data_IF_734771491941
#
_entry.id   IF_734771491941
#
_cell.length_a   1.000
_cell.length_b   1.000
_cell.length_c   1.000
_cell.angle_alpha   90.00
_cell.angle_beta   90.00
_cell.angle_gamma   90.00
#
_symmetry.space_group_name_H-M   'P 1'
#
loop_
_entity.id
_entity.type
_entity.pdbx_description
1 polymer ?
#
# COMPACT_ATOMS: atom_id res chain seq x y z
N UNK A 1 4.86 10.96 13.90
CA UNK A 1 5.12 9.63 12.58
C UNK A 1 6.43 10.23 11.98
N UNK A 2 7.30 8.88 11.76
CA UNK A 2 8.87 9.24 10.97
C UNK A 2 8.46 9.30 9.49
N UNK A 3 9.14 10.45 8.76
CA UNK A 3 8.86 10.18 7.06
C UNK A 3 9.47 8.66 6.09
N UNK A 4 10.12 8.29 6.63
CA UNK A 4 10.91 7.37 6.36
C UNK A 4 10.43 6.21 6.31
N UNK A 5 9.77 5.54 7.55
CA UNK A 5 8.75 4.28 7.95
C UNK A 5 7.36 4.68 6.87
N UNK A 6 7.27 5.50 6.50
CA UNK A 6 5.73 5.64 5.98
C UNK A 6 6.25 4.95 4.33
N UNK A 7 7.55 5.57 4.04
CA UNK A 7 7.65 5.67 2.69
C UNK A 7 8.06 3.75 2.42
N UNK A 8 8.33 3.04 3.68
CA UNK A 8 9.29 1.54 3.34
C UNK A 8 8.01 0.89 3.63
N UNK A 9 6.62 1.24 4.62
CA UNK A 9 5.40 0.65 4.35
C UNK A 9 4.94 0.69 3.03
N UNK A 10 4.80 1.56 2.45
CA UNK A 10 4.12 1.64 0.91
C UNK A 10 4.71 1.29 0.52
N UNK A 11 6.02 1.08 0.20
CA UNK A 11 7.05 0.29 -1.41
C UNK A 11 6.98 -1.13 -0.90
N UNK A 12 7.21 -1.94 0.34
CA UNK A 12 6.68 -2.90 0.73
C UNK A 12 5.46 -3.71 0.14
N UNK A 13 4.51 -2.63 0.93
CA UNK A 13 2.91 -2.91 0.20
C UNK A 13 2.98 -3.35 -1.58
N UNK A 14 3.49 -2.29 -1.95
CA UNK A 14 3.38 -2.05 -3.59
C UNK A 14 4.38 -3.22 -4.01
N UNK A 15 5.43 -3.72 -3.51
CA UNK A 15 5.92 -4.62 -4.11
C UNK A 15 5.72 -6.28 -3.90
N UNK A 16 4.55 -5.89 -2.83
CA UNK A 16 4.00 -7.47 -2.49
C UNK A 16 2.87 -7.66 -3.03
N UNK A 17 2.36 -6.76 -3.69
CA UNK A 17 1.02 -6.51 -4.54
C UNK A 17 1.37 -6.37 -5.92
N UNK A 18 2.65 -6.61 -6.52
CA UNK A 18 2.92 -5.97 -7.27
C UNK A 18 2.25 -4.91 -8.13
N UNK A 19 2.56 -4.03 -7.73
CA UNK A 19 1.20 -2.63 -8.36
C UNK A 19 1.99 -1.85 -8.46
N UNK A 20 2.23 -1.15 -9.64
CA UNK A 20 3.20 0.29 -9.83
C UNK A 20 2.80 1.67 -9.12
N UNK A 21 1.57 1.83 -8.37
CA UNK A 21 1.82 2.66 -7.29
C UNK A 21 0.35 2.82 -6.36
N UNK A 22 0.79 3.76 -5.86
CA UNK A 22 0.11 3.87 -3.93
C UNK A 22 -1.31 3.65 -4.41
N UNK A 23 -1.94 4.84 -5.17
CA UNK A 23 -3.55 4.51 -5.33
C UNK A 23 -3.95 3.05 -5.71
N UNK A 24 -2.94 2.47 -6.84
CA UNK A 24 -3.50 1.07 -6.84
C UNK A 24 -3.32 0.19 -6.06
N UNK A 25 -1.81 0.34 -5.02
CA UNK A 25 -2.29 -0.19 -3.69
C UNK A 25 -3.28 -0.22 -2.98
N UNK A 26 -3.69 0.74 -2.57
CA UNK A 26 -4.63 1.48 -1.82
C UNK A 26 -5.70 0.49 -2.16
N UNK A 27 -6.49 0.62 -4.12
CA UNK A 27 -7.57 -0.15 -4.57
C UNK A 27 -7.59 -1.63 -3.90
N UNK A 28 -6.41 -2.34 -4.05
CA UNK A 28 -6.38 -3.51 -4.01
C UNK A 28 -5.99 -3.93 -2.46
N UNK A 29 -5.75 -3.31 -1.52
CA UNK A 29 -5.93 -3.60 0.02
C UNK A 29 -7.72 -3.45 0.17
N UNK A 30 -7.98 -3.01 -0.60
CA UNK A 30 -9.86 -2.60 0.10
C UNK A 30 -10.81 -4.11 -0.65
N UNK A 31 -10.01 -4.30 -1.89
CA UNK A 31 -10.35 -5.42 -2.64
C UNK A 31 -10.34 -6.62 -1.83
N UNK A 32 -9.27 -7.00 -1.21
CA UNK A 32 -8.81 -7.67 -0.29
C UNK A 32 -9.55 -7.75 0.99
N UNK A 33 -9.78 -6.69 1.47
CA UNK A 33 -11.00 -6.47 2.50
C UNK A 33 -10.12 -5.89 3.60
N UNK A 34 -8.65 -5.98 3.50
CA UNK A 34 -7.84 -5.32 4.41
C UNK A 34 -7.80 -3.38 4.76
N UNK A 35 -8.22 -2.98 4.02
CA UNK A 35 -8.69 -1.86 4.22
C UNK A 35 -10.16 -1.55 3.79
N UNK A 36 -10.90 -0.97 5.11
CA UNK A 36 -12.07 0.00 4.86
C UNK A 36 -12.23 1.41 4.75
N UNK A 37 -12.60 1.57 4.23
CA UNK A 37 -13.19 3.48 3.68
C UNK A 37 -14.54 3.93 4.18
#
# INVERSE_FOLDING_TARGET
MNPSLQWLCINNVMQKLNVKGRSQAVVELVRMGELKI
#
